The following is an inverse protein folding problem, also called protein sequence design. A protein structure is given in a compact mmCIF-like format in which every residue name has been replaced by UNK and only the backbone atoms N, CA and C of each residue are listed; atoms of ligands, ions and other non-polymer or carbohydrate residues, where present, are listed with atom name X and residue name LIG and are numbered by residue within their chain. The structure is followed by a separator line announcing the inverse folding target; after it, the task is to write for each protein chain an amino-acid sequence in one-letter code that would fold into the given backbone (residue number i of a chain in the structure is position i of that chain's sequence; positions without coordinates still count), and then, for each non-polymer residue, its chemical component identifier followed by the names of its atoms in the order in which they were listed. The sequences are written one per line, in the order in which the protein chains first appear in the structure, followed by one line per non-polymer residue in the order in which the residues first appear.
data_IF_394792272372
#
_entry.id   IF_394792272372
#
_cell.length_a   1.000
_cell.length_b   1.000
_cell.length_c   1.000
_cell.angle_alpha   90.00
_cell.angle_beta   90.00
_cell.angle_gamma   90.00
#
_symmetry.space_group_name_H-M   'P 1'
#
loop_
_entity.id
_entity.type
_entity.pdbx_description
1 polymer ?
#
# COMPACT_ATOMS: atom_id res chain seq x y z
N UNK A 1 9.99 -21.06 -66.96
CA UNK A 1 9.07 -22.21 -67.41
C UNK A 1 8.07 -22.33 -66.96
N UNK A 2 6.52 -21.77 -67.19
CA UNK A 2 6.40 -21.33 -68.38
C UNK A 2 4.41 -20.53 -68.09
N UNK A 3 4.33 -19.56 -68.51
CA UNK A 3 3.89 -19.05 -69.95
C UNK A 3 2.86 -17.79 -69.46
N UNK A 4 2.46 -16.35 -70.19
CA UNK A 4 1.35 -15.73 -69.89
C UNK A 4 0.82 -16.19 -71.14
N UNK A 5 -0.40 -14.98 -71.16
CA UNK A 5 -0.37 -13.80 -71.73
C UNK A 5 -1.50 -12.95 -71.02
N UNK A 6 -1.17 -11.26 -71.03
CA UNK A 6 -1.66 -10.46 -71.90
C UNK A 6 -2.77 -10.20 -72.03
N UNK A 7 -4.13 -9.02 -72.09
CA UNK A 7 -3.50 -7.67 -72.64
C UNK A 7 -4.28 -6.63 -72.14
N UNK A 8 -4.19 -5.90 -71.69
CA UNK A 8 -3.63 -4.22 -72.42
C UNK A 8 -5.17 -3.51 -73.33
N UNK A 9 -4.89 -1.95 -73.40
CA UNK A 9 -4.07 -1.00 -73.05
C UNK A 9 -4.40 0.50 -72.75
N UNK A 10 -3.63 1.44 -72.06
CA UNK A 10 -3.65 2.74 -72.90
C UNK A 10 -4.24 3.89 -72.53
N UNK A 11 -3.82 4.98 -72.80
CA UNK A 11 -3.10 5.91 -72.32
C UNK A 11 -2.38 7.71 -72.15
N UNK A 12 -1.64 7.47 -71.95
CA UNK A 12 -0.98 8.90 -72.55
C UNK A 12 -1.35 10.34 -71.04
N UNK A 13 -0.36 11.44 -71.19
CA UNK A 13 1.24 11.55 -71.34
C UNK A 13 1.48 12.65 -71.09
N UNK A 14 2.69 13.11 -70.24
CA UNK A 14 3.55 14.22 -69.51
C UNK A 14 4.71 14.78 -70.13
N UNK A 15 5.45 15.92 -69.91
CA UNK A 15 6.48 16.31 -70.03
C UNK A 15 6.72 16.98 -71.98
N UNK A 16 7.03 17.87 -72.71
CA UNK A 16 7.51 18.94 -71.38
C UNK A 16 8.36 20.24 -72.56
N UNK A 17 8.31 21.09 -73.19
CA UNK A 17 8.39 22.46 -73.77
C UNK A 17 8.99 23.85 -73.17
N UNK A 18 10.11 24.51 -73.18
CA UNK A 18 10.35 25.57 -72.61
C UNK A 18 10.86 26.71 -72.89
N UNK A 19 10.07 27.71 -72.37
CA UNK A 19 10.92 29.59 -72.74
C UNK A 19 10.93 30.16 -71.67
N UNK A 20 11.47 30.68 -71.51
CA UNK A 20 12.11 32.25 -70.59
C UNK A 20 11.12 33.28 -70.71
N UNK A 21 10.69 34.20 -69.65
CA UNK A 21 11.63 34.82 -69.02
C UNK A 21 10.75 36.03 -67.94
N UNK A 22 11.61 36.94 -67.18
CA UNK A 22 11.07 37.84 -66.04
C UNK A 22 9.94 38.16 -65.38
N UNK A 23 9.58 38.04 -64.14
CA UNK A 23 9.54 39.17 -63.38
C UNK A 23 9.99 38.93 -61.98
N UNK A 24 10.05 39.13 -61.35
CA UNK A 24 9.94 39.74 -59.87
C UNK A 24 8.27 40.63 -60.07
N UNK A 25 7.96 41.44 -58.74
CA UNK A 25 8.20 41.62 -57.11
C UNK A 25 7.05 41.33 -56.48
N UNK A 26 8.19 41.80 -55.13
CA UNK A 26 7.47 41.55 -53.89
C UNK A 26 6.59 40.76 -52.71
N UNK A 27 7.39 40.17 -51.79
CA UNK A 27 6.78 39.63 -50.22
C UNK A 27 5.62 40.62 -49.53
N UNK A 28 4.84 40.09 -49.19
CA UNK A 28 4.09 40.57 -48.02
C UNK A 28 4.54 39.50 -46.64
N UNK A 29 5.46 40.04 -46.26
CA UNK A 29 6.21 39.40 -44.60
C UNK A 29 4.65 39.33 -43.95
N UNK A 30 5.01 37.47 -43.76
CA UNK A 30 4.02 37.09 -42.78
C UNK A 30 4.22 37.19 -41.38
N UNK A 31 3.80 38.37 -40.78
CA UNK A 31 3.67 38.46 -39.01
C UNK A 31 3.52 37.05 -38.46
N UNK A 32 4.49 36.33 -38.18
CA UNK A 32 4.23 35.33 -36.94
C UNK A 32 3.34 36.15 -35.82
N UNK A 33 2.30 35.68 -35.83
CA UNK A 33 1.03 36.01 -35.11
C UNK A 33 1.06 35.13 -33.37
N UNK A 34 2.50 35.87 -32.50
CA UNK A 34 2.53 35.46 -31.72
C UNK A 34 1.64 35.57 -30.07
N UNK A 35 0.57 35.06 -30.16
CA UNK A 35 -0.57 35.69 -29.30
C UNK A 35 -1.40 34.07 -28.63
N UNK A 36 -1.36 33.60 -27.52
CA UNK A 36 -1.95 33.11 -26.87
C UNK A 36 -2.01 31.43 -27.13
N UNK A 37 -1.21 30.67 -27.20
CA UNK A 37 -0.69 28.85 -27.24
C UNK A 37 -0.81 28.48 -25.87
N UNK A 38 -0.36 29.24 -24.91
CA UNK A 38 -0.63 29.18 -23.14
C UNK A 38 -1.86 28.70 -22.72
N UNK A 39 -2.39 29.95 -23.10
CA UNK A 39 -4.12 29.67 -22.41
C UNK A 39 -4.77 28.97 -23.20
N UNK A 40 -4.51 28.43 -24.32
CA UNK A 40 -4.99 27.37 -25.17
C UNK A 40 -4.70 25.68 -24.26
N UNK A 41 -3.46 25.56 -23.87
CA UNK A 41 -2.85 24.73 -23.48
C UNK A 41 -3.40 24.26 -22.08
N UNK A 42 -3.53 25.35 -21.06
CA UNK A 42 -4.21 25.59 -19.80
C UNK A 42 -5.59 24.88 -19.65
N UNK A 43 -6.16 25.55 -20.75
CA UNK A 43 -7.71 25.29 -20.63
C UNK A 43 -8.06 23.23 -21.37
N UNK A 44 -6.82 23.28 -21.90
CA UNK A 44 -7.04 21.50 -22.11
C UNK A 44 -6.57 20.57 -21.43
N UNK A 45 -5.69 21.25 -20.41
CA UNK A 45 -5.08 20.37 -19.29
C UNK A 45 -5.83 20.05 -18.22
N UNK A 46 -7.07 21.71 -18.15
CA UNK A 46 -8.27 21.19 -16.86
C UNK A 46 -8.90 20.76 -17.79
N UNK A 47 -9.39 20.31 -18.73
CA UNK A 47 -10.27 19.32 -19.47
C UNK A 47 -9.90 17.96 -19.27
N UNK A 48 -8.58 17.86 -19.86
CA UNK A 48 -7.84 16.26 -19.53
C UNK A 48 -7.94 16.12 -18.30
N UNK A 49 -7.37 16.72 -17.24
CA UNK A 49 -8.12 16.69 -15.70
C UNK A 49 -9.23 15.80 -15.33
N UNK A 50 -10.45 16.97 -15.76
CA UNK A 50 -12.12 15.88 -15.76
C UNK A 50 -12.14 14.92 -16.48
N UNK A 51 -11.75 14.72 -17.64
CA UNK A 51 -11.64 13.45 -18.52
C UNK A 51 -11.54 11.87 -18.14
N UNK A 52 -9.84 12.22 -17.27
CA UNK A 52 -9.45 11.21 -16.69
C UNK A 52 -9.58 11.37 -14.70
N UNK A 53 -10.43 11.57 -14.51
CA UNK A 53 -10.86 11.21 -13.13
C UNK A 53 -11.66 10.16 -13.34
N UNK A 54 -11.80 9.73 -12.17
CA UNK A 54 -11.94 8.26 -11.46
C UNK A 54 -13.69 8.35 -11.50
N UNK A 55 -13.98 7.42 -12.16
CA UNK A 55 -15.82 7.65 -11.83
C UNK A 55 -16.36 7.00 -10.61
N UNK A 56 -15.54 6.78 -9.70
CA UNK A 56 -16.35 6.40 -8.44
C UNK A 56 -15.89 7.53 -7.32
N UNK A 57 -14.34 7.99 -7.00
CA UNK A 57 -13.94 8.96 -6.08
C UNK A 57 -13.85 10.57 -6.97
N UNK A 58 -14.13 10.76 -8.30
CA UNK A 58 -14.23 11.77 -9.05
C UNK A 58 -13.11 12.55 -9.15
N UNK A 59 -11.80 12.03 -8.17
CA UNK A 59 -10.31 12.80 -8.37
C UNK A 59 -9.80 11.84 -9.65
N UNK A 60 -8.41 12.44 -9.75
CA UNK A 60 -7.12 12.38 -10.57
C UNK A 60 -6.56 11.33 -10.08
N UNK A 61 -6.27 10.00 -10.55
CA UNK A 61 -5.67 8.73 -10.15
C UNK A 61 -4.63 9.38 -9.88
N UNK A 62 -3.58 8.78 -8.59
CA UNK A 62 -2.75 8.92 -8.07
C UNK A 62 -1.64 7.73 -8.41
N UNK A 63 -2.35 6.71 -8.82
CA UNK A 63 -1.56 5.37 -8.72
C UNK A 63 -1.97 4.94 -9.74
N UNK A 64 -2.33 3.11 -10.42
CA UNK A 64 -2.42 2.32 -11.61
C UNK A 64 -4.48 3.06 -11.75
N UNK A 65 -4.01 2.79 -12.90
CA UNK A 65 -5.80 2.90 -13.55
C UNK A 65 -6.29 1.91 -13.66
N UNK A 66 -7.28 1.51 -13.22
CA UNK A 66 -7.83 0.79 -14.08
C UNK A 66 -9.32 0.89 -15.20
N UNK A 67 -9.89 0.37 -15.86
CA UNK A 67 -10.52 0.50 -17.67
C UNK A 67 -11.54 -0.48 -17.70
N UNK A 68 -12.82 -0.63 -17.05
CA UNK A 68 -13.74 -1.60 -17.87
C UNK A 68 -14.26 -1.82 -19.51
N UNK A 69 -14.54 -2.94 -19.77
CA UNK A 69 -14.15 -3.42 -21.29
C UNK A 69 -15.22 -1.94 -22.23
N UNK A 70 -15.98 -1.07 -21.64
CA UNK A 70 -16.52 -0.10 -22.13
C UNK A 70 -16.13 1.31 -21.96
N UNK A 71 -14.96 1.18 -21.26
CA UNK A 71 -13.69 2.23 -21.45
C UNK A 71 -13.84 3.28 -20.13
N UNK A 72 -14.92 3.25 -18.74
CA UNK A 72 -15.43 3.71 -17.99
C UNK A 72 -13.51 3.94 -16.74
N UNK A 73 -13.24 4.49 -16.30
CA UNK A 73 -11.74 4.57 -16.41
C UNK A 73 -12.02 4.43 -14.14
N UNK A 74 -11.30 4.04 -13.66
CA UNK A 74 -11.23 3.71 -11.60
C UNK A 74 -9.89 3.72 -11.24
N UNK A 75 -9.58 4.37 -10.32
CA UNK A 75 -8.61 4.01 -9.57
C UNK A 75 -8.15 2.79 -9.02
N UNK A 76 -7.39 2.55 -8.82
CA UNK A 76 -6.83 1.18 -8.07
C UNK A 76 -7.32 1.12 -6.86
N UNK A 77 -7.50 2.23 -5.38
CA UNK A 77 -8.13 1.78 -4.45
C UNK A 77 -9.85 1.57 -4.25
N UNK A 78 -10.10 2.29 -5.61
CA UNK A 78 -11.76 2.36 -5.84
C UNK A 78 -12.35 1.07 -6.77
N UNK A 79 -11.92 0.31 -7.52
CA UNK A 79 -11.43 -1.08 -8.21
C UNK A 79 -11.51 -1.77 -7.66
N UNK A 80 -10.60 -1.42 -6.22
CA UNK A 80 -10.44 -2.67 -5.20
C UNK A 80 -11.30 -2.64 -4.43
N UNK A 81 -11.97 -2.03 -3.77
CA UNK A 81 -13.16 -1.69 -3.46
C UNK A 81 -14.58 -2.51 -4.02
N UNK A 82 -14.69 -1.74 -5.14
CA UNK A 82 -15.75 -2.74 -6.05
C UNK A 82 -16.03 -3.74 -5.67
N UNK A 83 -14.81 -4.50 -6.35
CA UNK A 83 -14.49 -5.47 -6.22
C UNK A 83 -14.49 -6.42 -4.89
N UNK A 84 -14.16 -5.77 -3.63
CA UNK A 84 -14.47 -6.34 -2.12
C UNK A 84 -15.61 -5.91 -1.46
N UNK A 85 -16.53 -5.20 -2.39
CA UNK A 85 -17.69 -4.56 -1.96
C UNK A 85 -18.95 -5.60 -2.30
N UNK A 86 -18.75 -6.00 -3.77
CA UNK A 86 -19.65 -6.84 -4.38
C UNK A 86 -19.39 -8.55 -3.91
N UNK A 87 -18.33 -8.91 -3.48
CA UNK A 87 -17.75 -9.99 -2.83
C UNK A 87 -18.55 -10.45 -1.93
N UNK A 88 -18.42 -8.85 -0.36
CA UNK A 88 -19.26 -9.19 0.58
C UNK A 88 -20.92 -9.42 0.29
N UNK A 89 -21.30 -8.73 -0.62
CA UNK A 89 -23.19 -8.82 -1.07
C UNK A 89 -23.27 -9.98 -1.79
N UNK A 90 -21.90 -11.19 -1.86
CA UNK A 90 -22.57 -11.91 -3.33
C UNK A 90 -22.43 -11.88 -4.70
N UNK A 91 -22.55 -10.86 -5.24
CA UNK A 91 -22.70 -10.13 -5.70
C UNK A 91 -21.89 -10.26 -7.18
N UNK A 92 -21.36 -10.06 -8.31
CA UNK A 92 -20.27 -10.11 -9.59
C UNK A 92 -20.47 -8.01 -9.28
N UNK A 93 -19.08 -8.15 -9.38
CA UNK A 93 -18.69 -6.72 -9.32
C UNK A 93 -19.09 -5.63 -10.71
N UNK A 94 -19.81 -5.26 -11.03
CA UNK A 94 -19.89 -4.06 -11.81
C UNK A 94 -19.92 -2.51 -11.87
N UNK A 95 -19.42 -2.39 -13.04
CA UNK A 95 -19.21 -0.69 -13.51
C UNK A 95 -20.34 0.05 -13.15
N UNK A 96 -19.40 1.34 -12.18
CA UNK A 96 -20.77 1.46 -11.36
C UNK A 96 -21.89 2.79 -12.57
N UNK A 97 -20.75 3.22 -13.55
CA UNK A 97 -21.42 4.41 -14.94
C UNK A 97 -22.47 3.01 -15.73
N UNK A 98 -21.72 1.84 -16.04
CA UNK A 98 -22.19 1.15 -17.39
C UNK A 98 -22.83 -0.01 -16.54
N UNK A 99 -22.78 -0.77 -15.84
CA UNK A 99 -22.84 -1.81 -15.31
C UNK A 99 -22.49 -3.28 -16.02
N UNK A 100 -21.81 -3.14 -16.61
CA UNK A 100 -20.81 -4.23 -17.39
C UNK A 100 -20.04 -5.08 -16.25
N UNK A 101 -19.76 -6.25 -16.23
CA UNK A 101 -18.78 -7.07 -15.06
C UNK A 101 -17.90 -7.07 -15.21
N UNK A 102 -17.21 -6.16 -13.85
CA UNK A 102 -15.32 -6.08 -13.57
C UNK A 102 -14.85 -7.18 -13.06
N UNK A 103 -13.84 -7.36 -13.40
CA UNK A 103 -13.09 -8.28 -12.28
C UNK A 103 -11.74 -8.10 -12.59
N UNK A 104 -10.56 -8.72 -12.17
CA UNK A 104 -9.29 -8.87 -11.93
C UNK A 104 -8.91 -8.78 -13.44
N UNK A 105 -9.00 -9.57 -14.03
CA UNK A 105 -9.35 -10.38 -15.44
C UNK A 105 -9.93 -9.59 -16.87
N UNK A 106 -11.35 -8.88 -16.32
CA UNK A 106 -11.78 -8.62 -17.89
C UNK A 106 -11.99 -6.58 -17.10
N UNK A 107 -10.98 -6.32 -16.54
CA UNK A 107 -10.52 -4.59 -16.05
C UNK A 107 -9.40 -4.79 -16.58
N UNK A 108 -8.82 -3.98 -17.94
CA UNK A 108 -7.58 -4.04 -17.95
C UNK A 108 -7.03 -2.39 -17.53
N UNK A 109 -5.55 -2.68 -17.13
CA UNK A 109 -4.66 -1.71 -16.41
C UNK A 109 -4.28 -0.49 -17.36
N UNK A 110 -4.59 0.80 -17.39
CA UNK A 110 -4.73 1.73 -18.80
C UNK A 110 -3.27 2.47 -17.98
N UNK A 111 -2.11 2.10 -18.76
CA UNK A 111 -0.60 2.35 -18.62
C UNK A 111 -0.94 4.49 -19.43
N UNK A 112 -1.50 4.02 -20.27
CA UNK A 112 -1.63 5.51 -21.35
C UNK A 112 -1.98 6.71 -20.12
N UNK A 113 -3.70 6.12 -19.63
CA UNK A 113 -3.68 6.64 -19.02
C UNK A 113 -2.76 7.65 -17.53
N UNK A 114 -2.42 6.58 -16.62
CA UNK A 114 -1.18 6.47 -16.18
C UNK A 114 0.02 7.30 -16.36
N UNK A 115 0.04 7.75 -17.41
CA UNK A 115 1.66 8.32 -17.94
C UNK A 115 0.58 9.63 -18.33
N UNK A 116 -0.64 10.35 -18.87
CA UNK A 116 -0.77 11.59 -18.71
C UNK A 116 -1.31 12.00 -18.06
N UNK A 117 -1.90 11.12 -16.88
CA UNK A 117 -1.82 12.31 -15.34
C UNK A 117 -0.62 12.01 -15.04
N UNK A 118 0.22 11.45 -15.38
CA UNK A 118 1.74 12.16 -14.27
C UNK A 118 2.23 13.09 -15.12
N UNK A 119 1.79 13.44 -16.10
CA UNK A 119 2.35 14.21 -16.85
C UNK A 119 1.68 16.15 -16.26
N UNK A 120 0.70 15.88 -16.25
CA UNK A 120 -0.60 16.90 -15.69
C UNK A 120 -0.07 18.13 -14.65
N UNK A 121 -0.28 19.25 -14.52
CA UNK A 121 0.17 20.04 -13.63
C UNK A 121 -0.74 19.32 -12.19
N UNK A 122 0.20 19.99 -11.04
CA UNK A 122 -0.13 20.36 -9.71
C UNK A 122 0.44 21.10 -9.35
N UNK A 123 0.56 21.69 -8.21
CA UNK A 123 0.82 22.44 -6.96
C UNK A 123 1.29 22.08 -6.01
N UNK A 124 2.38 22.51 -5.66
CA UNK A 124 3.40 22.28 -4.17
C UNK A 124 2.36 22.37 -3.35
N UNK A 125 2.36 21.68 -1.97
CA UNK A 125 1.52 22.37 -0.66
C UNK A 125 2.63 23.41 0.21
N UNK A 126 3.70 23.66 -0.77
CA UNK A 126 4.44 24.79 0.05
C UNK A 126 4.47 25.67 -0.21
N UNK A 127 5.17 25.91 -1.65
CA UNK A 127 5.27 26.79 -2.63
C UNK A 127 4.63 27.26 -3.78
N UNK A 128 3.11 26.52 -3.60
CA UNK A 128 2.06 26.63 -4.50
C UNK A 128 2.71 26.59 -6.23
N UNK A 129 3.53 26.57 -6.05
CA UNK A 129 4.51 26.47 -7.45
C UNK A 129 4.09 25.22 -8.47
N UNK A 130 4.00 25.14 -9.69
CA UNK A 130 3.14 23.99 -10.27
C UNK A 130 4.00 23.25 -10.91
N UNK A 131 3.95 21.85 -10.89
CA UNK A 131 4.87 21.06 -11.74
C UNK A 131 4.27 19.44 -12.05
N UNK A 132 4.97 18.95 -13.11
CA UNK A 132 4.48 17.92 -12.94
C UNK A 132 3.92 16.70 -11.98
N UNK A 133 2.88 16.29 -11.80
CA UNK A 133 2.89 14.86 -10.62
C UNK A 133 3.88 14.18 -10.53
N UNK A 134 4.18 13.75 -11.52
CA UNK A 134 5.90 12.69 -11.76
C UNK A 134 6.83 13.52 -10.65
N UNK A 135 6.76 14.76 -10.58
CA UNK A 135 8.12 15.25 -10.34
C UNK A 135 7.80 15.96 -8.85
N UNK A 136 6.50 16.29 -8.76
CA UNK A 136 6.17 16.98 -7.06
C UNK A 136 6.43 16.55 -6.31
N UNK A 137 6.70 15.09 -6.02
CA UNK A 137 6.67 14.50 -4.58
C UNK A 137 8.27 14.36 -4.48
N UNK A 138 9.21 14.29 -5.56
CA UNK A 138 10.48 14.69 -5.68
C UNK A 138 11.01 16.33 -5.28
N UNK A 139 10.11 16.95 -5.52
CA UNK A 139 9.92 18.34 -5.10
C UNK A 139 10.44 19.15 -3.74
N UNK A 140 8.64 18.25 -3.48
CA UNK A 140 8.01 18.45 -1.78
C UNK A 140 9.34 17.89 -0.94
N UNK A 141 9.68 16.69 -0.94
CA UNK A 141 10.42 15.98 -0.05
C UNK A 141 12.26 16.49 -0.40
N UNK A 142 12.66 17.26 -1.68
CA UNK A 142 14.10 17.57 -1.25
C UNK A 142 14.24 19.41 -1.83
N UNK A 143 13.69 19.65 -3.03
CA UNK A 143 13.81 20.69 -3.66
C UNK A 143 13.48 21.84 -3.23
N UNK A 144 12.40 22.12 -2.79
CA UNK A 144 11.58 22.93 -2.42
C UNK A 144 11.99 23.57 -1.14
N UNK A 145 11.96 25.18 -1.16
CA UNK A 145 12.50 25.66 -0.03
C UNK A 145 11.66 25.91 1.19
N UNK A 146 10.37 25.55 0.87
CA UNK A 146 9.44 25.88 1.83
C UNK A 146 9.16 24.68 2.49
N UNK A 147 9.74 23.78 2.02
CA UNK A 147 9.55 22.51 2.41
C UNK A 147 9.91 22.39 4.30
N UNK A 148 9.01 21.78 4.93
CA UNK A 148 9.73 22.03 6.49
C UNK A 148 10.84 20.79 6.72
N UNK A 149 11.79 21.39 7.03
CA UNK A 149 13.01 20.66 7.83
C UNK A 149 13.47 21.12 9.36
N UNK A 150 13.90 19.96 9.39
CA UNK A 150 14.75 19.90 10.98
C UNK A 150 16.29 20.24 11.12
N UNK A 151 16.56 21.33 11.97
CA UNK A 151 17.59 21.46 12.55
C UNK A 151 19.00 20.58 11.79
N UNK A 152 20.42 20.55 11.63
CA UNK A 152 21.07 19.42 11.65
C UNK A 152 21.73 19.09 13.35
N UNK A 153 21.21 19.93 14.34
CA UNK A 153 21.84 19.47 15.81
C UNK A 153 20.36 19.18 16.50
N UNK A 154 19.09 19.11 15.49
CA UNK A 154 18.12 17.85 16.09
C UNK A 154 18.77 16.81 16.71
N UNK A 155 19.54 15.80 16.35
CA UNK A 155 20.02 14.80 16.90
C UNK A 155 20.81 14.98 18.33
N UNK A 156 21.43 16.22 18.90
CA UNK A 156 21.06 16.84 20.39
C UNK A 156 20.19 17.28 21.11
N UNK A 157 19.23 17.88 20.31
CA UNK A 157 17.66 17.69 21.03
C UNK A 157 16.99 19.37 20.56
N UNK A 158 17.84 20.16 19.74
CA UNK A 158 17.18 21.44 18.63
C UNK A 158 15.71 21.21 18.50
N UNK A 159 14.51 21.57 18.81
CA UNK A 159 13.06 21.54 18.49
C UNK A 159 12.66 22.03 17.23
N UNK A 160 13.72 22.79 16.66
CA UNK A 160 12.98 23.51 15.60
C UNK A 160 13.01 22.98 14.10
N UNK A 161 12.07 23.17 13.62
CA UNK A 161 11.29 22.96 12.57
C UNK A 161 10.80 24.36 11.33
N UNK A 162 11.20 24.12 10.88
CA UNK A 162 10.57 25.47 9.53
C UNK A 162 11.31 25.07 8.16
N UNK A 163 10.94 26.51 7.49
CA UNK A 163 11.02 26.16 6.07
C UNK A 163 12.87 25.75 5.83
N UNK A 164 13.09 25.05 4.63
CA UNK A 164 14.72 24.51 4.43
C UNK A 164 15.19 25.87 3.79
N UNK A 165 14.90 27.16 3.54
CA UNK A 165 15.08 28.30 3.18
C UNK A 165 16.22 29.32 4.67
N UNK A 166 15.18 28.47 5.67
CA UNK A 166 15.72 29.12 7.19
C UNK A 166 16.73 28.32 7.75
N UNK A 167 16.82 26.82 7.53
CA UNK A 167 17.60 25.99 7.86
C UNK A 167 18.97 26.42 8.70
N UNK A 168 19.88 26.77 7.38
CA UNK A 168 21.04 27.50 7.37
C UNK A 168 20.83 28.67 8.08
N UNK A 169 20.27 29.94 8.32
CA UNK A 169 20.21 31.02 9.20
C UNK A 169 20.44 30.36 10.81
N UNK A 170 19.38 29.55 10.93
CA UNK A 170 18.96 28.92 12.11
C UNK A 170 20.12 28.33 12.78
N UNK A 171 21.01 27.53 11.83
CA UNK A 171 22.02 26.51 12.24
C UNK A 171 23.30 27.25 12.90
N UNK A 172 23.63 28.39 11.88
CA UNK A 172 24.91 29.27 12.20
C UNK A 172 24.39 30.26 13.48
N UNK A 173 23.08 30.20 14.32
CA UNK A 173 22.85 30.88 15.63
C UNK A 173 22.02 29.44 16.50
N UNK A 174 22.34 28.75 16.52
CA UNK A 174 21.48 27.13 17.12
C UNK A 174 22.20 27.30 18.22
N UNK A 175 21.10 27.26 19.68
CA UNK A 175 21.93 27.35 20.93
C UNK A 175 22.09 25.84 21.33
N UNK A 176 21.58 24.76 20.58
CA UNK A 176 21.88 23.73 20.78
C UNK A 176 23.55 22.94 21.06
N UNK A 177 23.82 23.50 20.28
CA UNK A 177 25.91 23.30 20.20
C UNK A 177 26.33 23.79 21.27
N UNK A 178 25.77 25.12 22.48
CA UNK A 178 26.25 25.43 23.42
C UNK A 178 25.15 24.74 24.67
N UNK A 179 24.64 23.70 24.72
CA UNK A 179 23.73 23.30 25.63
C UNK A 179 24.13 22.64 26.75
N UNK A 180 24.41 23.04 28.07
CA UNK A 180 25.27 21.61 28.66
C UNK A 180 24.96 20.24 28.23
N UNK A 181 26.00 19.60 28.92
CA UNK A 181 26.05 18.51 28.61
C UNK A 181 24.73 17.46 29.23
N UNK A 182 24.66 17.84 30.32
CA UNK A 182 23.39 17.44 31.23
C UNK A 182 21.73 17.61 30.56
N UNK A 183 21.87 18.74 29.57
CA UNK A 183 20.48 18.82 28.81
C UNK A 183 20.48 17.88 27.44
N UNK A 184 22.09 17.64 26.92
CA UNK A 184 22.29 17.05 25.76
C UNK A 184 21.98 15.32 26.32
N UNK A 185 22.43 15.18 27.46
CA UNK A 185 22.01 13.41 27.60
C UNK A 185 20.84 13.42 28.05
N UNK A 186 19.94 14.42 28.47
CA UNK A 186 18.43 14.00 28.75
C UNK A 186 17.66 14.26 27.43
N UNK A 187 18.18 14.95 26.09
CA UNK A 187 17.62 14.66 25.33
C UNK A 187 17.88 13.44 24.58
N UNK A 188 19.15 12.99 24.47
CA UNK A 188 19.56 11.34 23.60
C UNK A 188 18.77 10.63 24.97
N UNK A 189 19.20 10.33 25.98
CA UNK A 189 17.94 9.20 26.70
C UNK A 189 16.71 9.39 26.53
N UNK A 190 15.68 10.28 26.25
CA UNK A 190 14.34 9.97 25.67
C UNK A 190 14.54 9.88 24.07
N UNK A 191 15.25 10.46 23.37
CA UNK A 191 15.86 9.82 21.81
C UNK A 191 15.99 8.18 21.79
N UNK A 192 16.57 8.11 22.82
CA UNK A 192 17.06 6.19 23.25
C UNK A 192 16.13 5.61 23.49
N UNK A 193 15.41 5.97 24.36
CA UNK A 193 14.38 5.59 24.86
C UNK A 193 12.50 5.46 23.79
N UNK A 194 12.25 6.40 23.19
CA UNK A 194 11.93 5.91 21.96
C UNK A 194 12.42 5.52 20.84
N UNK A 195 13.46 5.08 20.72
CA UNK A 195 14.10 4.31 19.94
C UNK A 195 14.34 2.75 20.26
N UNK A 196 14.43 2.28 21.87
CA UNK A 196 13.52 0.99 22.81
C UNK A 196 12.45 0.71 22.19
N UNK A 197 11.30 1.73 22.64
CA UNK A 197 10.22 1.90 22.30
C UNK A 197 9.54 1.40 21.08
N UNK A 198 10.59 1.95 20.37
CA UNK A 198 9.97 1.35 18.94
C UNK A 198 10.80 0.12 18.18
N UNK A 199 11.76 -0.40 18.91
CA UNK A 199 12.60 -1.86 18.87
C UNK A 199 11.67 -2.91 19.83
N UNK A 200 11.04 -2.38 21.08
CA UNK A 200 10.37 -3.46 21.30
C UNK A 200 9.76 -4.57 20.89
N UNK A 201 9.23 -3.85 19.72
CA UNK A 201 8.55 -4.93 19.46
C UNK A 201 9.74 -6.27 18.30
N UNK A 202 10.27 -5.72 17.68
CA UNK A 202 11.73 -6.41 17.02
C UNK A 202 11.96 -7.66 17.89
N UNK A 203 12.60 -6.47 19.11
CA UNK A 203 12.81 -7.37 19.99
C UNK A 203 12.04 -8.35 20.66
N UNK A 204 10.82 -8.44 20.85
CA UNK A 204 10.40 -9.51 21.37
C UNK A 204 10.17 -10.20 20.01
N UNK A 205 9.89 -10.05 18.62
CA UNK A 205 9.62 -11.02 18.00
C UNK A 205 10.79 -11.85 17.92
N UNK A 206 12.23 -11.17 17.87
CA UNK A 206 13.61 -11.74 18.20
C UNK A 206 13.77 -12.84 19.44
N UNK A 207 13.06 -12.29 20.43
CA UNK A 207 13.35 -13.32 21.53
C UNK A 207 11.93 -14.28 21.16
N UNK A 208 11.00 -14.74 20.76
CA UNK A 208 9.72 -15.21 19.86
C UNK A 208 10.07 -15.89 18.74
N UNK A 209 11.34 -15.74 18.05
CA UNK A 209 12.07 -16.64 16.73
C UNK A 209 13.24 -17.36 17.78
N UNK A 210 13.79 -17.29 19.16
CA UNK A 210 14.16 -17.90 19.85
C UNK A 210 14.28 -19.08 20.94
N UNK A 211 12.29 -19.52 20.72
CA UNK A 211 12.03 -20.60 21.69
C UNK A 211 12.49 -21.67 20.96
N UNK A 212 12.25 -22.92 21.55
CA UNK A 212 12.75 -23.97 20.92
C UNK A 212 11.72 -24.81 20.42
N UNK A 213 10.41 -24.20 20.95
CA UNK A 213 8.62 -25.10 20.13
C UNK A 213 8.51 -23.80 19.45
N UNK A 214 9.02 -23.57 18.07
CA UNK A 214 8.35 -22.36 17.12
C UNK A 214 7.70 -23.22 15.89
N UNK A 215 6.85 -23.23 15.24
CA UNK A 215 6.23 -23.55 14.09
C UNK A 215 5.87 -22.61 12.84
N UNK A 216 6.19 -22.98 11.65
CA UNK A 216 5.62 -22.11 10.70
C UNK A 216 4.66 -22.61 10.13
N UNK A 217 3.93 -22.14 9.72
CA UNK A 217 2.19 -22.29 9.35
C UNK A 217 2.10 -21.42 8.11
N UNK A 218 2.32 -21.71 6.55
CA UNK A 218 1.75 -20.53 6.05
C UNK A 218 0.49 -20.99 5.34
N UNK A 219 -0.44 -20.20 5.78
CA UNK A 219 -2.29 -20.18 5.81
C UNK A 219 -2.67 -19.78 5.18
N UNK A 220 -3.66 -20.82 4.50
CA UNK A 220 -4.83 -19.74 3.15
C UNK A 220 -6.33 -19.90 4.02
N UNK A 221 -6.69 -19.01 4.41
CA UNK A 221 -7.98 -18.40 4.66
C UNK A 221 -9.02 -18.64 3.37
N UNK A 222 -9.92 -19.83 3.31
CA UNK A 222 -11.16 -20.13 2.29
C UNK A 222 -12.65 -18.93 2.63
N UNK A 223 -12.84 -18.35 1.78
CA UNK A 223 -14.52 -17.63 1.83
C UNK A 223 -15.23 -18.85 2.19
N UNK A 224 -16.07 -18.95 3.16
CA UNK A 224 -17.75 -19.77 3.20
C UNK A 224 -18.72 -18.59 3.71
N UNK A 225 -19.89 -18.81 3.26
CA UNK A 225 -20.77 -18.23 3.98
C UNK A 225 -22.54 -18.99 5.07
N UNK A 226 -22.94 -18.17 5.80
CA UNK A 226 -23.52 -19.44 6.79
C UNK A 226 -25.08 -18.72 5.84
N UNK A 227 -26.05 -20.01 6.37
CA UNK A 227 -27.21 -19.92 5.83
C UNK A 227 -28.17 -19.43 6.78
N UNK A 228 -27.78 -18.00 7.31
CA UNK A 228 -28.27 -17.36 8.31
C UNK A 228 -29.30 -16.40 7.04
N UNK A 229 -30.33 -15.40 7.56
CA UNK A 229 -31.11 -14.46 7.01
C UNK A 229 -30.23 -12.89 6.46
N UNK A 230 -28.69 -12.99 6.66
CA UNK A 230 -28.18 -11.84 6.07
C UNK A 230 -26.78 -12.86 6.03
N UNK A 231 -26.03 -13.48 4.48
CA UNK A 231 -25.22 -13.94 4.48
C UNK A 231 -23.39 -13.20 4.43
N UNK A 232 -23.29 -13.25 5.91
CA UNK A 232 -22.09 -13.08 6.65
C UNK A 232 -20.85 -13.69 5.54
N UNK A 233 -19.88 -12.84 4.97
CA UNK A 233 -18.76 -13.94 5.06
C UNK A 233 -17.84 -13.77 5.86
N UNK A 234 -17.35 -15.23 6.13
CA UNK A 234 -16.41 -15.67 7.12
C UNK A 234 -15.54 -15.85 6.01
N UNK A 235 -14.40 -16.51 6.69
CA UNK A 235 -13.23 -16.88 5.84
C UNK A 235 -12.48 -18.16 7.01
N UNK A 236 -12.22 -19.44 6.71
CA UNK A 236 -11.74 -20.38 7.28
C UNK A 236 -10.36 -21.09 7.02
N UNK A 237 -9.34 -21.30 7.50
CA UNK A 237 -8.67 -22.00 7.21
C UNK A 237 -8.82 -23.77 6.79
N UNK A 238 -7.56 -24.55 6.27
CA UNK A 238 -7.94 -25.61 6.30
C UNK A 238 -6.97 -25.98 8.02
N UNK A 239 -7.37 -27.22 8.58
CA UNK A 239 -6.44 -27.84 9.69
C UNK A 239 -5.44 -28.08 9.42
N UNK A 240 -4.47 -27.32 9.95
CA UNK A 240 -3.14 -27.56 10.38
C UNK A 240 -2.66 -28.13 12.03
N UNK A 241 -1.42 -28.57 11.68
CA UNK A 241 -0.96 -29.24 12.55
C UNK A 241 0.35 -28.29 13.17
N UNK A 242 0.05 -28.05 15.02
CA UNK A 242 0.96 -27.63 15.59
C UNK A 242 1.07 -27.88 17.25
N UNK A 243 2.39 -28.46 18.14
CA UNK A 243 2.24 -28.70 19.20
C UNK A 243 1.48 -30.21 19.11
N UNK A 244 1.88 -30.84 18.62
CA UNK A 244 0.65 -32.15 18.73
C UNK A 244 -0.99 -32.26 18.51
N UNK A 245 -1.30 -30.71 18.41
CA UNK A 245 -2.57 -30.49 18.09
C UNK A 245 -2.80 -29.77 16.81
N UNK A 246 -3.88 -30.05 16.71
CA UNK A 246 -5.08 -29.26 15.67
C UNK A 246 -5.92 -28.12 15.35
N UNK A 247 -5.62 -27.34 14.36
CA UNK A 247 -5.78 -25.97 14.28
C UNK A 247 -6.57 -25.58 13.67
N UNK A 248 -7.45 -24.46 14.23
CA UNK A 248 -8.22 -23.70 12.52
C UNK A 248 -7.88 -22.28 12.99
N UNK A 249 -7.87 -21.13 12.12
CA UNK A 249 -7.86 -20.23 11.87
C UNK A 249 -9.02 -19.49 11.13
N UNK A 250 -10.00 -18.69 12.09
CA UNK A 250 -11.00 -18.08 11.22
C UNK A 250 -11.38 -16.61 10.92
N UNK A 251 -11.39 -16.26 10.04
CA UNK A 251 -11.71 -14.72 9.99
C UNK A 251 -13.50 -13.89 9.71
N UNK A 252 -13.69 -13.33 10.06
CA UNK A 252 -14.81 -12.37 9.88
C UNK A 252 -14.67 -10.90 9.85
N UNK A 253 -15.50 -10.39 9.20
CA UNK A 253 -15.85 -8.73 9.12
C UNK A 253 -16.35 -8.12 10.17
N UNK A 254 -15.59 -7.33 10.47
CA UNK A 254 -16.24 -6.64 11.99
C UNK A 254 -17.28 -5.22 11.66
N UNK A 255 -17.06 -4.48 10.82
CA UNK A 255 -18.11 -3.85 9.97
C UNK A 255 -18.35 -4.40 8.71
N UNK A 256 -19.56 -4.87 9.36
CA UNK A 256 -20.12 -5.48 8.06
C UNK A 256 -21.60 -4.09 7.93
N UNK A 257 -21.80 -3.32 7.51
CA UNK A 257 -22.74 -2.14 7.00
C UNK A 257 -23.65 -2.26 6.67
N UNK A 258 -24.59 -2.60 5.98
CA UNK A 258 -25.90 -3.09 5.57
C UNK A 258 -26.39 -1.86 5.00
N UNK A 259 -26.21 -0.70 5.21
CA UNK A 259 -26.96 0.68 5.01
C UNK A 259 -25.62 1.95 5.08
N UNK A 260 -25.37 2.36 3.71
CA UNK A 260 -24.53 3.09 3.50
C UNK A 260 -24.93 4.31 3.73
N UNK A 261 -26.27 5.21 4.11
CA UNK A 261 -26.57 6.57 4.86
C UNK A 261 -26.43 6.82 6.48
N UNK A 262 -26.13 5.38 7.44
CA UNK A 262 -25.61 5.74 8.63
C UNK A 262 -24.45 6.20 9.49
N UNK A 263 -23.96 6.53 7.96
CA UNK A 263 -22.26 7.13 8.97
C UNK A 263 -21.80 8.26 8.02
N UNK A 264 -21.75 9.40 8.76
CA UNK A 264 -20.90 10.91 8.55
C UNK A 264 -19.34 10.67 8.64
N UNK A 265 -18.99 9.47 8.64
CA UNK A 265 -17.30 9.22 8.65
C UNK A 265 -17.40 8.55 7.02
N UNK A 266 -16.47 8.98 5.84
CA UNK A 266 -16.47 8.26 4.61
C UNK A 266 -15.33 6.88 5.19
N UNK A 267 -15.20 6.39 6.01
CA UNK A 267 -14.12 5.45 6.31
C UNK A 267 -14.68 4.32 5.26
N UNK A 268 -14.12 4.32 4.24
CA UNK A 268 -14.52 3.33 2.55
C UNK A 268 -13.46 1.91 3.72
N UNK A 269 -13.26 1.47 4.96
CA UNK A 269 -12.13 0.54 5.10
C UNK A 269 -13.23 -0.91 5.75
N UNK A 270 -13.14 -1.66 5.76
CA UNK A 270 -13.56 -3.20 6.03
C UNK A 270 -12.17 -3.20 7.63
N UNK A 271 -12.77 -3.93 8.56
CA UNK A 271 -12.07 -4.68 9.49
C UNK A 271 -12.18 -5.87 9.34
N UNK A 272 -11.17 -6.63 9.42
CA UNK A 272 -10.83 -8.36 9.23
C UNK A 272 -10.47 -8.56 11.00
N UNK A 273 -11.57 -9.62 11.25
CA UNK A 273 -10.89 -10.04 12.90
C UNK A 273 -9.97 -11.51 12.59
N UNK A 274 -9.17 -11.97 13.26
CA UNK A 274 -8.57 -13.30 13.30
C UNK A 274 -8.80 -14.14 14.53
N UNK A 275 -9.08 -15.02 14.39
CA UNK A 275 -9.80 -15.76 15.63
C UNK A 275 -8.92 -17.27 15.16
N UNK A 276 -8.21 -17.63 16.28
CA UNK A 276 -7.32 -18.75 16.50
C UNK A 276 -8.08 -19.50 17.39
N UNK A 277 -8.50 -21.32 17.27
CA UNK A 277 -9.47 -22.00 17.68
C UNK A 277 -8.75 -23.56 17.88
N UNK A 278 -8.62 -23.82 18.82
CA UNK A 278 -8.27 -25.14 19.47
C UNK A 278 -8.80 -26.36 18.68
N UNK A 279 -9.15 -26.99 17.68
CA UNK A 279 -9.44 -28.29 17.16
C UNK A 279 -9.57 -29.84 17.79
N UNK A 280 -8.69 -29.85 18.81
CA UNK A 280 -8.43 -31.59 19.42
C UNK A 280 -8.22 -30.84 21.14
N UNK A 281 -8.89 -31.67 21.44
CA UNK A 281 -8.65 -31.60 23.19
C UNK A 281 -7.66 -31.34 23.79
N UNK A 282 -6.76 -30.94 24.80
CA UNK A 282 -5.54 -30.67 24.97
C UNK A 282 -6.30 -31.42 26.50
N UNK A 283 -4.94 -32.34 26.66
CA UNK A 283 -4.87 -32.68 27.94
C UNK A 283 -4.64 -31.73 29.23
N UNK A 284 -3.69 -30.91 29.49
CA UNK A 284 -3.64 -29.70 30.57
C UNK A 284 -3.99 -28.26 28.98
N UNK A 285 -3.98 -27.35 30.10
CA UNK A 285 -4.28 -26.07 29.29
C UNK A 285 -3.00 -25.44 28.45
N UNK A 286 -3.29 -25.30 27.69
CA UNK A 286 -1.99 -24.81 26.52
C UNK A 286 -2.32 -23.20 26.75
N UNK A 287 -0.68 -22.85 26.86
CA UNK A 287 -0.67 -21.36 26.90
C UNK A 287 0.29 -21.13 25.05
N UNK A 288 -0.12 -20.90 24.29
CA UNK A 288 -0.27 -20.56 22.98
C UNK A 288 -0.10 -18.49 23.05
N UNK A 289 1.34 -18.55 22.42
CA UNK A 289 1.32 -17.15 21.82
C UNK A 289 1.81 -17.03 20.27
N UNK A 290 1.10 -16.50 19.62
CA UNK A 290 1.17 -16.56 17.66
C UNK A 290 1.46 -14.88 16.87
N UNK A 291 2.28 -15.07 16.20
CA UNK A 291 2.47 -13.97 15.16
C UNK A 291 1.73 -13.95 13.82
N UNK A 292 0.92 -12.81 13.39
CA UNK A 292 0.63 -12.82 12.39
C UNK A 292 1.53 -12.18 11.51
N UNK A 293 2.05 -13.02 10.08
CA UNK A 293 2.82 -12.36 9.40
C UNK A 293 2.66 -12.25 7.97
N UNK A 294 2.89 -11.19 7.07
CA UNK A 294 2.84 -11.05 5.88
C UNK A 294 3.23 -12.51 5.39
N UNK A 295 2.49 -13.41 4.56
CA UNK A 295 2.98 -14.64 3.75
C UNK A 295 3.42 -14.26 2.84
N UNK A 296 4.26 -15.35 1.76
CA UNK A 296 5.73 -15.03 0.68
C UNK A 296 4.06 -14.94 -0.56
N UNK A 297 3.03 -15.00 -0.70
CA UNK A 297 2.42 -14.20 -1.52
C UNK A 297 0.74 -13.83 -0.74
N UNK A 298 1.32 -12.62 0.22
CA UNK A 298 0.17 -11.85 0.90
C UNK A 298 0.12 -10.35 0.57
N UNK A 299 -0.59 -9.99 -0.25
CA UNK A 299 -0.45 -8.81 -0.72
C UNK A 299 -0.84 -7.35 0.24
N UNK A 300 -1.51 -7.71 1.62
CA UNK A 300 -1.35 -6.96 2.34
C UNK A 300 -0.27 -6.63 3.33
N UNK A 301 0.06 -5.41 3.80
CA UNK A 301 1.23 -4.86 4.74
C UNK A 301 0.77 -5.01 6.07
N UNK A 302 1.58 -6.31 7.09
CA UNK A 302 1.21 -6.17 8.04
C UNK A 302 2.03 -5.47 9.26
N UNK A 303 1.44 -4.91 10.29
CA UNK A 303 2.66 -4.67 11.34
C UNK A 303 2.68 -6.45 12.09
N UNK A 304 3.57 -6.50 12.87
CA UNK A 304 3.59 -7.50 14.02
C UNK A 304 2.60 -7.08 15.02
N UNK A 305 1.65 -8.01 15.32
CA UNK A 305 1.39 -8.01 17.10
C UNK A 305 1.24 -9.71 17.15
N UNK A 306 1.65 -9.43 18.40
CA UNK A 306 1.90 -10.67 19.02
C UNK A 306 0.81 -10.82 19.93
N UNK A 307 0.02 -11.94 19.69
CA UNK A 307 -1.31 -12.17 19.93
C UNK A 307 -0.77 -13.72 21.30
N UNK A 308 -1.80 -13.25 22.75
CA UNK A 308 -1.77 -14.28 23.59
C UNK A 308 -2.88 -15.37 24.07
N UNK A 309 -2.89 -16.65 24.29
CA UNK A 309 -3.84 -17.19 24.96
C UNK A 309 -3.68 -18.54 25.47
N UNK A 310 -4.53 -18.74 26.68
CA UNK A 310 -4.65 -20.35 27.43
C UNK A 310 -5.70 -21.25 26.59
N UNK A 311 -5.47 -21.99 25.83
CA UNK A 311 -6.82 -22.99 25.35
C UNK A 311 -6.85 -24.30 26.41
N UNK A 312 -7.92 -24.50 26.90
CA UNK A 312 -8.31 -25.21 27.84
C UNK A 312 -9.81 -26.30 27.00
N UNK A 313 -10.12 -27.19 28.03
CA UNK A 313 -11.26 -27.56 26.90
C UNK A 313 -12.58 -26.74 26.83
N UNK A 314 -12.83 -25.85 28.01
CA UNK A 314 -14.14 -25.06 27.29
C UNK A 314 -13.73 -23.33 27.39
N UNK A 315 -12.17 -23.59 26.96
CA UNK A 315 -11.41 -22.39 26.10
C UNK A 315 -10.28 -22.71 25.10
N UNK A 316 -11.37 -23.25 24.38
CA UNK A 316 -11.00 -24.06 22.68
C UNK A 316 -10.88 -22.81 22.03
N UNK A 317 -11.33 -21.44 21.89
CA UNK A 317 -11.47 -20.25 20.76
C UNK A 317 -10.81 -18.87 21.62
N UNK A 318 -9.70 -18.83 20.96
CA UNK A 318 -9.61 -17.61 21.39
C UNK A 318 -10.12 -17.03 21.61
N UNK A 319 -9.90 -14.89 22.03
CA UNK A 319 -10.60 -14.25 21.53
C UNK A 319 -10.52 -13.46 20.02
N UNK A 320 -11.56 -12.85 19.29
CA UNK A 320 -11.39 -12.33 17.88
C UNK A 320 -10.35 -10.87 18.40
N UNK A 321 -9.00 -10.87 17.67
CA UNK A 321 -7.82 -9.66 17.29
C UNK A 321 -8.74 -9.42 15.57
N UNK A 322 -8.31 -7.79 15.78
CA UNK A 322 -8.12 -7.25 14.28
C UNK A 322 -6.85 -7.52 13.80
N UNK A 323 -7.05 -7.93 12.51
CA UNK A 323 -5.74 -7.98 11.88
C UNK A 323 -4.70 -6.86 11.60
N UNK A 324 -3.73 -6.99 12.32
CA UNK A 324 -3.01 -5.88 12.39
C UNK A 324 -2.26 -5.57 10.87
N UNK A 325 -2.82 -4.41 10.41
CA UNK A 325 -2.51 -4.00 9.12
C UNK A 325 -2.12 -2.64 9.47
N UNK A 326 -1.26 -2.46 8.26
CA UNK A 326 -0.25 -1.23 8.33
C UNK A 326 -1.20 0.37 7.90
N UNK A 327 -2.50 -0.24 6.74
CA UNK A 327 -3.13 0.69 6.51
C UNK A 327 -4.45 0.19 6.25
N UNK A 328 -5.29 1.18 6.62
CA UNK A 328 -7.04 0.85 6.23
C UNK A 328 -7.22 0.01 5.01
N UNK A 329 -6.90 0.65 4.03
CA UNK A 329 -6.86 0.07 3.02
C UNK A 329 -6.67 -0.87 1.96
N UNK A 330 -5.55 -1.88 3.08
CA UNK A 330 -5.29 -2.74 2.39
C UNK A 330 -6.25 -3.81 2.97
N UNK A 331 -7.39 -3.76 3.77
CA UNK A 331 -7.97 -4.73 4.10
C UNK A 331 -8.90 -5.18 2.64
N UNK A 332 -9.64 -4.14 1.87
CA UNK A 332 -10.24 -4.34 0.58
C UNK A 332 -9.30 -5.07 -0.39
N UNK A 333 -8.27 -5.07 -0.10
CA UNK A 333 -7.37 -5.32 -1.45
C UNK A 333 -7.25 -7.04 -1.03
N UNK A 334 -7.29 -7.64 0.56
CA UNK A 334 -7.88 -8.81 0.83
C UNK A 334 -8.86 -9.57 0.59
N UNK A 335 -9.63 -8.65 0.62
CA UNK A 335 -11.51 -8.94 0.31
C UNK A 335 -11.32 -9.23 -1.11
N UNK A 336 -10.75 -8.05 -2.16
CA UNK A 336 -10.94 -8.05 -3.37
C UNK A 336 -9.92 -10.43 -3.63
N UNK A 337 -10.09 -10.52 -3.44
CA UNK A 337 -8.63 -11.54 -3.48
C UNK A 337 -9.44 -12.78 -3.13
N UNK A 338 -9.52 -14.03 -4.14
CA UNK A 338 -10.49 -15.29 -3.81
C UNK A 338 -9.96 -15.88 -2.70
N UNK A 339 -8.36 -16.05 -2.15
CA UNK A 339 -8.09 -16.68 -0.72
C UNK A 339 -6.70 -15.19 -0.54
N UNK A 340 -6.91 -15.75 1.17
CA UNK A 340 -6.27 -14.71 1.73
C UNK A 340 -4.82 -15.23 2.54
N UNK A 341 -3.70 -14.90 2.57
CA UNK A 341 -2.57 -15.31 2.65
C UNK A 341 -1.72 -15.23 4.05
N UNK A 342 -1.16 -15.68 4.69
CA UNK A 342 -0.48 -15.58 6.11
C UNK A 342 0.24 -15.91 5.74
N UNK A 343 1.12 -15.94 7.06
CA UNK A 343 2.28 -16.97 7.96
C UNK A 343 1.46 -17.12 9.08
N UNK A 344 1.50 -17.63 10.00
CA UNK A 344 1.40 -17.97 11.22
C UNK A 344 2.38 -18.43 12.73
N UNK A 345 2.82 -17.91 13.15
CA UNK A 345 4.17 -18.23 13.66
C UNK A 345 3.55 -18.76 15.22
N UNK A 346 2.99 -19.68 15.70
CA UNK A 346 2.72 -20.37 17.09
C UNK A 346 3.88 -20.60 17.57
N UNK A 347 4.01 -20.15 19.24
CA UNK A 347 5.42 -20.74 19.94
C UNK A 347 4.39 -21.26 21.31
N UNK A 348 4.92 -21.79 21.92
CA UNK A 348 4.66 -21.95 23.24
C UNK A 348 5.72 -21.68 24.37
N UNK A 349 5.23 -20.46 25.32
CA UNK A 349 6.05 -19.90 26.21
C UNK A 349 6.15 -21.03 27.00
N UNK A 350 7.85 -20.96 27.55
CA UNK A 350 8.43 -22.29 28.52
C UNK A 350 7.73 -22.05 29.73
N UNK A 351 7.16 -23.08 30.14
CA UNK A 351 6.48 -23.53 31.60
C UNK A 351 7.82 -23.83 32.31
N UNK A 352 8.41 -22.92 33.25
CA UNK A 352 9.22 -22.92 34.19
C UNK A 352 9.33 -23.90 35.16
N UNK A 353 10.24 -24.86 34.02
CA UNK A 353 10.16 -26.28 34.84
C UNK A 353 11.20 -25.43 36.40
N UNK A 354 10.72 -26.55 37.55
CA UNK A 354 10.79 -25.54 39.11
C UNK A 354 12.32 -25.75 39.49
N UNK A 355 12.92 -24.76 39.85
CA UNK A 355 14.32 -24.15 39.97
C UNK A 355 15.55 -25.55 40.65
N UNK A 356 15.37 -26.65 39.88
CA UNK A 356 16.58 -27.68 40.25
C UNK A 356 17.60 -27.98 39.00
N UNK A 357 18.25 -27.33 38.74
CA UNK A 357 19.63 -27.61 38.32
C UNK A 357 20.58 -25.81 37.26
N UNK A 358 19.82 -25.30 37.85
CA UNK A 358 20.45 -23.39 36.94
C UNK A 358 21.63 -23.59 37.94
N UNK A 359 22.68 -24.43 37.76
CA UNK A 359 24.18 -24.34 38.84
C UNK A 359 25.29 -25.05 38.07
N UNK A 360 25.62 -25.30 37.16
CA UNK A 360 27.15 -25.99 36.84
C UNK A 360 27.15 -24.95 35.42
N UNK A 361 26.91 -24.59 34.44
CA UNK A 361 27.55 -23.94 33.34
C UNK A 361 27.98 -22.26 33.03
N UNK A 362 28.38 -21.68 34.03
CA UNK A 362 28.59 -20.61 34.51
C UNK A 362 30.29 -20.38 35.07
N UNK A 363 31.12 -21.61 35.02
CA UNK A 363 32.43 -21.42 35.18
C UNK A 363 33.38 -22.19 33.44
N UNK A 364 33.70 -21.23 32.69
CA UNK A 364 34.70 -21.85 31.97
C UNK A 364 35.03 -20.68 30.38
N UNK A 365 35.21 -19.51 30.97
CA UNK A 365 35.43 -18.40 29.85
C UNK A 365 36.91 -17.64 30.12
N UNK A 366 37.55 -17.51 30.65
CA UNK A 366 38.38 -16.94 31.26
C UNK A 366 39.78 -17.33 31.20
N UNK A 367 40.28 -17.61 30.32
CA UNK A 367 42.43 -17.52 30.39
C UNK A 367 42.81 -16.93 29.10
N UNK A 368 43.54 -15.78 28.67
CA UNK A 368 43.98 -15.23 27.87
C UNK A 368 45.04 -16.15 27.18
N UNK A 369 45.28 -16.00 25.90
CA UNK A 369 46.47 -16.20 24.83
C UNK A 369 47.86 -16.08 25.33
N UNK A 370 48.50 -16.21 25.53
CA UNK A 370 50.06 -15.88 25.04
C UNK A 370 50.07 -16.13 23.27
#
# INVERSE_FOLDING_TARGET
MAEAPESEPLPSSSESEVALDTKEPDEPLTKKRKITDKEGSDKLEHRLGGILCCAVCLDLPQAAVYQCSNGHLMCAPCFTHLLADARLRDESATCPNCRVEISKTSASRNLAVEKTVSELPSECKFCTCVFPRHSLQHHEENTCEERLTGCRYACIGCPWRGPAHEARPHETRCAAPAQSGADVLAALAERERRARDAGKLYAQVLDLLSYEKITFNDLQLKPYRTEEFVHKLYYETSRFSAFGHQWVVKAFVNKNQRDPTQSSQREISYQLALQLILKSKPAQALGVQWLVLRGPYGEARLRASVCAHSFAEDSCDAPPHALPLHDAADTNRLLSNKAIHFRCTPHTPHTPHTPHTAALHSKQLLYPRN
#
